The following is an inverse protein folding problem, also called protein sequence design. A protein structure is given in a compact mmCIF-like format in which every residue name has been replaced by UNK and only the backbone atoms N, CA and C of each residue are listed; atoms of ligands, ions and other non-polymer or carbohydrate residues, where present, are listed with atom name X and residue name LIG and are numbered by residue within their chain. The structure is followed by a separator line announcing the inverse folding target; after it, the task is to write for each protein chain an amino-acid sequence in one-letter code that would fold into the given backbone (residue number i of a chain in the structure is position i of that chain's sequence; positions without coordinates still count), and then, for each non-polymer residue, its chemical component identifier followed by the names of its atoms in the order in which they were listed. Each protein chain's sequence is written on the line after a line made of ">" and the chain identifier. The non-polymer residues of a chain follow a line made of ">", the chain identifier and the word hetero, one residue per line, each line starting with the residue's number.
data_IF_663904478785
#
_entry.id   IF_663904478785
#
_cell.length_a   1.000
_cell.length_b   1.000
_cell.length_c   1.000
_cell.angle_alpha   90.00
_cell.angle_beta   90.00
_cell.angle_gamma   90.00
#
_symmetry.space_group_name_H-M   'P 1'
#
loop_
_entity.id
_entity.type
_entity.pdbx_description
1 polymer ?
#
# COMPACT_ATOMS: atom_id res chain seq x y z
N UNK A 1 22.55 -8.88 0.53
CA UNK A 1 22.98 -7.49 0.69
C UNK A 1 23.82 -7.19 1.83
N UNK A 2 24.60 -6.22 1.81
CA UNK A 2 25.47 -6.07 2.70
C UNK A 2 25.13 -5.41 4.49
N UNK A 3 25.80 -5.87 5.01
CA UNK A 3 25.36 -5.51 6.58
C UNK A 3 24.95 -3.93 6.58
N UNK A 4 25.86 -3.40 5.26
CA UNK A 4 25.30 -1.07 5.97
C UNK A 4 25.06 -1.20 4.10
N UNK A 5 24.19 -1.69 3.99
CA UNK A 5 23.92 -1.48 2.19
C UNK A 5 23.36 -0.30 1.72
N UNK A 6 24.11 0.13 0.77
CA UNK A 6 23.80 1.53 0.07
C UNK A 6 22.48 1.26 -0.17
N UNK A 7 21.50 2.32 0.20
CA UNK A 7 20.60 2.31 -0.26
C UNK A 7 19.77 3.32 -1.53
N UNK A 8 19.05 3.57 -2.60
CA UNK A 8 18.69 4.21 -3.36
C UNK A 8 16.96 4.33 -3.28
N UNK A 9 16.43 5.62 -3.19
CA UNK A 9 15.20 5.74 -3.14
C UNK A 9 14.91 6.54 -4.62
N UNK A 10 14.32 5.99 -5.30
CA UNK A 10 13.42 5.86 -6.47
C UNK A 10 12.25 7.31 -6.16
N UNK A 11 11.93 8.16 -6.91
CA UNK A 11 11.07 9.06 -6.61
C UNK A 11 11.29 9.75 -4.86
N UNK A 12 11.72 10.37 -4.32
CA UNK A 12 12.23 10.48 -2.68
C UNK A 12 11.14 11.98 -2.48
N UNK A 13 11.20 12.67 -3.85
CA UNK A 13 10.38 13.98 -3.70
C UNK A 13 9.14 13.42 -3.25
N UNK A 14 8.45 12.53 -3.90
CA UNK A 14 7.02 12.13 -3.89
C UNK A 14 6.51 11.75 -2.06
N UNK A 15 5.03 11.74 -1.79
CA UNK A 15 4.44 11.13 -0.39
C UNK A 15 4.97 9.62 0.12
N UNK A 16 5.27 9.09 -0.81
CA UNK A 16 5.98 7.38 -0.51
C UNK A 16 7.39 7.86 -0.21
N UNK A 17 8.12 8.72 -1.01
CA UNK A 17 9.59 9.45 -1.04
C UNK A 17 9.85 9.37 0.50
N UNK A 18 9.46 10.36 1.05
CA UNK A 18 9.54 11.12 2.26
C UNK A 18 9.04 10.04 3.39
N UNK A 19 8.20 9.21 2.89
CA UNK A 19 7.63 8.01 3.84
C UNK A 19 8.93 6.61 4.06
N UNK A 20 9.70 6.41 2.88
CA UNK A 20 10.47 5.75 2.97
C UNK A 20 11.97 6.13 3.92
N UNK A 21 11.85 6.96 3.86
CA UNK A 21 13.04 8.11 5.07
C UNK A 21 12.70 7.87 6.27
N UNK A 22 11.44 8.40 6.58
CA UNK A 22 10.40 8.44 8.14
C UNK A 22 10.67 6.54 8.52
N UNK A 23 10.23 6.03 7.55
CA UNK A 23 10.08 4.70 8.19
C UNK A 23 11.31 3.83 8.16
N UNK A 24 12.56 3.71 7.19
CA UNK A 24 13.57 3.75 7.58
C UNK A 24 14.67 4.20 9.25
N UNK A 25 14.18 5.53 9.44
CA UNK A 25 14.82 5.80 10.29
C UNK A 25 13.67 5.09 11.98
N UNK A 26 12.90 5.55 11.56
CA UNK A 26 11.71 5.03 12.67
C UNK A 26 11.91 3.08 13.28
N UNK A 27 12.45 2.42 11.79
CA UNK A 27 12.38 1.11 12.50
C UNK A 27 14.06 0.73 12.39
N UNK A 28 14.83 1.85 12.55
CA UNK A 28 16.38 1.61 12.69
C UNK A 28 16.99 0.61 11.33
N UNK A 29 16.35 1.08 10.00
CA UNK A 29 16.92 0.07 8.92
C UNK A 29 18.11 0.41 8.49
N UNK A 30 19.35 -0.95 8.35
CA UNK A 30 20.73 -0.32 8.24
C UNK A 30 20.92 0.19 6.85
N UNK A 31 21.51 1.55 6.64
CA UNK A 31 21.91 1.95 5.67
C UNK A 31 23.36 2.34 5.58
N UNK A 32 24.25 2.17 5.48
CA UNK A 32 25.35 2.77 5.15
C UNK A 32 26.02 4.14 4.11
N UNK A 33 24.78 4.26 2.85
CA UNK A 33 25.07 5.12 2.24
C UNK A 33 23.88 5.24 2.05
N UNK A 34 22.72 6.70 1.70
CA UNK A 34 21.49 6.71 1.01
C UNK A 34 21.78 7.68 -0.45
N UNK A 35 21.09 6.99 -1.10
CA UNK A 35 20.63 8.05 -2.56
C UNK A 35 19.78 8.46 -2.40
N UNK A 36 19.35 9.55 -2.45
CA UNK A 36 18.02 10.28 -2.94
C UNK A 36 18.02 10.40 -4.45
N UNK A 37 17.13 9.93 -5.55
CA UNK A 37 16.93 10.11 -6.18
C UNK A 37 15.58 10.49 -7.25
N UNK A 38 15.50 11.79 -7.82
CA UNK A 38 14.46 12.24 -8.72
C UNK A 38 14.54 12.75 -10.09
N UNK A 39 13.69 13.47 -10.60
CA UNK A 39 13.51 14.07 -11.99
C UNK A 39 14.74 15.40 -11.36
N UNK A 40 15.38 15.77 -12.67
CA UNK A 40 16.21 16.67 -13.06
C UNK A 40 15.36 17.93 -12.26
N UNK A 41 14.72 18.77 -12.34
CA UNK A 41 13.67 19.61 -11.54
C UNK A 41 14.13 19.51 -10.22
N UNK A 42 13.96 18.48 -9.67
CA UNK A 42 14.58 17.99 -8.23
C UNK A 42 16.09 17.81 -7.63
N UNK A 43 16.95 17.99 -8.66
CA UNK A 43 18.51 17.43 -8.65
C UNK A 43 18.80 19.33 -7.93
N UNK A 44 19.52 18.50 -7.06
CA UNK A 44 20.66 19.81 -6.37
C UNK A 44 19.96 19.96 -4.88
N UNK A 45 18.49 19.74 -5.01
CA UNK A 45 17.83 19.89 -3.57
C UNK A 45 18.05 19.03 -2.91
N UNK A 46 17.72 19.01 -1.09
CA UNK A 46 18.44 18.24 -0.09
C UNK A 46 16.87 17.64 0.70
N UNK A 47 17.40 16.14 1.08
CA UNK A 47 16.11 15.50 1.97
C UNK A 47 17.04 15.50 3.18
N UNK A 48 16.25 15.44 4.39
CA UNK A 48 17.30 14.85 5.73
C UNK A 48 16.83 13.28 5.96
N UNK A 49 17.73 12.56 6.15
CA UNK A 49 18.29 11.65 6.80
C UNK A 49 18.94 11.37 7.93
N UNK A 50 18.38 10.87 9.48
CA UNK A 50 18.90 10.61 10.44
C UNK A 50 19.80 11.95 10.78
N UNK A 51 19.30 13.29 10.46
CA UNK A 51 19.80 14.49 10.80
C UNK A 51 20.75 15.02 9.66
N UNK A 52 21.30 14.22 8.84
CA UNK A 52 22.10 14.49 7.93
C UNK A 52 21.50 15.27 6.79
N UNK A 53 21.76 15.94 6.02
CA UNK A 53 21.52 16.42 4.69
C UNK A 53 21.58 15.36 3.45
N UNK A 54 21.20 15.21 2.86
CA UNK A 54 20.84 14.15 1.82
C UNK A 54 20.94 15.01 0.34
N UNK A 55 22.25 15.21 -0.55
CA UNK A 55 21.53 15.88 -1.80
C UNK A 55 20.83 15.04 -2.89
N UNK A 56 19.50 15.30 -3.26
CA UNK A 56 18.96 14.73 -4.54
C UNK A 56 19.37 14.54 -5.53
N UNK A 57 19.65 13.55 -6.15
CA UNK A 57 20.52 13.56 -7.36
C UNK A 57 20.04 13.02 -8.35
N UNK A 58 20.05 13.66 -9.43
CA UNK A 58 18.93 13.16 -10.86
C UNK A 58 19.13 11.71 -10.88
N UNK A 59 17.92 10.92 -11.36
CA UNK A 59 17.97 10.01 -11.96
C UNK A 59 17.91 9.70 -13.14
N UNK A 60 19.53 8.77 -13.40
CA UNK A 60 19.96 8.21 -14.82
C UNK A 60 20.43 7.02 -14.63
N UNK A 61 21.14 6.39 -15.49
CA UNK A 61 21.21 4.86 -16.06
C UNK A 61 22.35 4.77 -14.66
N UNK A 62 23.60 5.09 -14.31
CA UNK A 62 24.72 5.31 -13.93
C UNK A 62 24.07 5.30 -12.25
N UNK A 63 22.99 5.76 -11.63
CA UNK A 63 22.48 6.12 -10.56
C UNK A 63 22.88 5.05 -9.38
N UNK A 64 22.10 3.42 -10.31
CA UNK A 64 22.45 2.43 -9.60
C UNK A 64 24.17 1.67 -9.27
N UNK A 65 25.00 2.55 -9.71
CA UNK A 65 26.16 2.49 -9.81
C UNK A 65 26.88 1.37 -8.06
N UNK A 66 26.93 0.51 -7.57
CA UNK A 66 26.97 0.30 -6.28
C UNK A 66 26.10 0.48 -4.88
N UNK A 67 25.20 0.25 -6.02
CA UNK A 67 23.67 0.51 -4.80
C UNK A 67 23.06 -1.13 -4.89
N UNK A 68 23.01 -1.23 -2.94
CA UNK A 68 22.22 -2.77 -2.81
C UNK A 68 20.80 -3.01 -2.77
N UNK A 69 20.46 -1.60 -2.69
CA UNK A 69 18.88 -1.98 -2.95
C UNK A 69 18.46 -0.48 -3.09
N UNK A 70 17.15 -0.39 -4.14
CA UNK A 70 16.90 0.53 -5.14
C UNK A 70 14.84 0.37 -4.39
N UNK A 71 14.51 1.45 -3.98
CA UNK A 71 13.46 1.55 -3.52
C UNK A 71 12.68 2.26 -4.02
N UNK A 72 11.34 2.14 -5.38
CA UNK A 72 10.88 2.48 -6.36
C UNK A 72 9.60 2.87 -5.93
N UNK A 73 9.35 4.80 -6.20
CA UNK A 73 8.08 4.80 -5.59
C UNK A 73 7.93 6.37 -6.82
N UNK A 74 8.58 5.60 -8.04
CA UNK A 74 7.87 7.23 -8.96
C UNK A 74 7.33 6.79 -10.41
N UNK A 75 6.19 5.91 -10.49
CA UNK A 75 5.44 5.22 -11.47
C UNK A 75 5.64 4.24 -12.76
N UNK A 76 4.97 3.89 -12.61
CA UNK A 76 5.11 2.57 -13.45
C UNK A 76 5.92 2.79 -14.86
N UNK A 77 6.09 4.14 -15.47
CA UNK A 77 6.89 4.21 -16.32
C UNK A 77 8.48 3.89 -16.24
N UNK A 78 9.03 5.38 -15.36
CA UNK A 78 9.82 4.75 -14.43
C UNK A 78 10.59 3.68 -13.88
N UNK A 79 9.59 3.15 -13.32
CA UNK A 79 9.87 1.43 -12.44
C UNK A 79 10.52 0.51 -13.64
N UNK A 80 9.53 0.63 -15.03
CA UNK A 80 9.88 0.09 -16.20
C UNK A 80 11.09 0.55 -16.64
N UNK A 81 11.41 1.26 -16.96
CA UNK A 81 12.67 1.64 -17.29
C UNK A 81 14.38 1.69 -16.58
N UNK A 82 13.49 2.23 -14.97
CA UNK A 82 15.12 2.27 -14.75
C UNK A 82 15.21 0.63 -14.06
N UNK A 83 14.00 -0.30 -13.56
CA UNK A 83 13.96 -0.93 -12.24
C UNK A 83 15.27 -2.36 -12.99
N UNK A 84 15.33 -2.44 -14.52
CA UNK A 84 15.84 -3.49 -15.04
C UNK A 84 16.97 -2.58 -14.73
N UNK A 85 17.73 -1.41 -15.13
CA UNK A 85 18.85 -1.11 -14.85
C UNK A 85 19.02 -1.37 -13.87
N UNK A 86 18.43 -1.10 -12.62
CA UNK A 86 18.70 -1.20 -10.89
C UNK A 86 19.43 -2.79 -10.94
N UNK A 87 18.43 -3.70 -11.36
CA UNK A 87 19.07 -5.39 -11.62
C UNK A 87 20.15 -5.47 -12.06
N UNK A 88 20.83 -4.80 -12.82
CA UNK A 88 21.91 -5.42 -14.03
C UNK A 88 23.24 -4.72 -13.35
N UNK A 89 22.96 -3.81 -12.55
CA UNK A 89 24.04 -3.08 -11.66
C UNK A 89 24.01 -3.72 -10.45
N UNK A 90 23.23 -4.57 -10.27
CA UNK A 90 23.73 -5.40 -8.82
C UNK A 90 22.60 -5.28 -8.12
N UNK A 91 21.56 -4.06 -7.93
CA UNK A 91 20.37 -3.87 -7.11
C UNK A 91 19.42 -4.92 -7.15
N UNK A 92 19.18 -4.89 -5.99
CA UNK A 92 17.55 -5.34 -5.49
C UNK A 92 16.87 -4.24 -5.59
N UNK A 93 15.54 -4.30 -6.22
CA UNK A 93 14.51 -3.36 -6.25
C UNK A 93 13.13 -3.89 -5.31
N UNK A 94 12.70 -2.98 -4.63
CA UNK A 94 11.29 -3.03 -4.36
C UNK A 94 10.58 -2.36 -5.23
N UNK A 95 9.68 -2.50 -6.00
CA UNK A 95 8.73 -1.66 -6.77
C UNK A 95 7.59 -1.33 -6.64
N UNK A 96 6.77 -0.50 -5.89
CA UNK A 96 5.72 0.49 -5.34
C UNK A 96 4.57 0.67 -6.54
N UNK A 97 5.11 0.56 -8.00
CA UNK A 97 4.36 0.69 -8.82
C UNK A 97 3.99 -0.42 -9.50
N UNK A 98 2.47 -0.08 -9.97
CA UNK A 98 1.74 -1.27 -10.99
C UNK A 98 2.57 -2.04 -11.94
N UNK A 99 4.11 -1.46 -12.19
CA UNK A 99 4.73 -2.43 -13.40
C UNK A 99 4.75 -3.56 -13.53
N UNK A 100 5.24 -4.12 -12.34
CA UNK A 100 5.74 -5.99 -12.55
C UNK A 100 4.57 -6.57 -11.58
N UNK A 101 3.64 -6.22 -10.84
CA UNK A 101 2.90 -6.91 -10.41
C UNK A 101 2.60 -8.23 -10.62
N UNK A 102 1.61 -8.24 -11.64
CA UNK A 102 1.55 -9.07 -12.38
C UNK A 102 2.39 -10.35 -13.60
N UNK A 103 3.73 -9.33 -13.10
CA UNK A 103 4.30 -10.41 -13.96
C UNK A 103 4.79 -11.72 -13.13
N UNK A 104 4.73 -12.80 -14.12
CA UNK A 104 4.97 -14.76 -13.04
C UNK A 104 6.18 -14.47 -12.41
N UNK A 105 7.31 -14.04 -13.25
CA UNK A 105 8.55 -13.95 -12.63
C UNK A 105 9.01 -13.43 -11.30
N UNK A 106 8.34 -12.02 -11.25
CA UNK A 106 7.78 -10.90 -10.30
C UNK A 106 7.34 -11.38 -8.75
N UNK A 107 7.57 -11.56 -7.67
CA UNK A 107 7.12 -11.69 -6.25
C UNK A 107 6.42 -10.70 -5.94
N UNK A 108 5.50 -11.03 -6.05
CA UNK A 108 4.14 -9.58 -5.02
C UNK A 108 4.39 -9.98 -3.29
N UNK A 109 4.64 -9.18 -2.54
CA UNK A 109 4.81 -9.30 -1.65
C UNK A 109 4.33 -8.73 -0.90
N UNK A 110 3.32 -9.30 0.69
CA UNK A 110 3.34 -8.77 1.72
C UNK A 110 3.62 -9.93 2.73
N UNK A 111 4.87 -9.13 4.04
CA UNK A 111 5.63 -9.82 5.09
C UNK A 111 4.74 -10.48 5.41
N UNK A 112 3.21 -9.96 6.13
CA UNK A 112 2.67 -10.72 6.70
C UNK A 112 2.15 -12.21 6.30
N UNK A 113 2.11 -12.24 4.92
CA UNK A 113 1.23 -13.10 3.83
C UNK A 113 1.98 -14.42 3.48
N UNK A 114 3.15 -14.04 2.90
CA UNK A 114 4.14 -14.49 1.79
C UNK A 114 5.29 -13.80 1.35
N UNK A 115 5.68 -13.65 3.08
CA UNK A 115 7.35 -13.44 2.97
C UNK A 115 8.54 -14.36 2.43
N UNK A 116 7.89 -15.80 2.06
CA UNK A 116 8.87 -16.74 1.75
C UNK A 116 8.83 -16.58 0.36
N UNK A 117 7.81 -15.95 -0.22
CA UNK A 117 8.38 -15.44 -1.95
C UNK A 117 9.48 -14.61 -2.27
N UNK A 118 10.01 -13.34 -1.60
CA UNK A 118 10.88 -12.64 -1.58
C UNK A 118 11.87 -13.99 -2.24
N UNK A 119 12.21 -15.15 -1.61
CA UNK A 119 13.30 -15.58 -2.08
C UNK A 119 13.46 -16.33 -3.69
N UNK A 120 12.27 -16.19 -4.37
CA UNK A 120 12.16 -16.47 -5.64
C UNK A 120 12.24 -15.09 -6.26
N UNK A 121 12.67 -14.13 -6.00
CA UNK A 121 13.32 -12.64 -6.58
C UNK A 121 14.38 -12.67 -7.78
N UNK A 122 14.31 -12.37 -8.67
CA UNK A 122 15.17 -12.41 -9.77
C UNK A 122 15.88 -10.92 -10.18
N UNK A 123 15.94 -10.53 -9.08
CA UNK A 123 16.13 -8.75 -9.07
C UNK A 123 15.03 -7.98 -8.64
N UNK A 124 13.94 -8.25 -8.83
CA UNK A 124 12.83 -7.25 -8.88
C UNK A 124 11.62 -8.13 -7.70
N UNK A 125 11.09 -7.29 -6.63
CA UNK A 125 10.05 -7.35 -6.05
C UNK A 125 9.18 -6.37 -5.74
N UNK A 126 7.75 -6.75 -6.44
CA UNK A 126 6.61 -5.70 -6.63
C UNK A 126 5.76 -5.84 -4.93
N UNK A 127 5.86 -4.35 -4.93
CA UNK A 127 4.67 -4.49 -3.62
C UNK A 127 3.15 -4.09 -4.13
N UNK A 128 2.46 -4.92 -3.22
CA UNK A 128 1.01 -4.78 -4.09
C UNK A 128 0.39 -3.23 -3.79
N UNK A 129 -0.61 -3.15 -4.48
CA UNK A 129 -1.72 -2.00 -4.33
C UNK A 129 -1.86 -1.96 -2.55
N UNK A 130 -2.51 -0.67 -2.40
CA UNK A 130 -2.25 0.36 -1.49
C UNK A 130 -3.62 -0.58 -0.76
N UNK A 131 -4.96 -0.34 -1.44
CA UNK A 131 -6.19 -0.84 -1.13
C UNK A 131 -6.12 -2.95 -0.82
N UNK A 132 -5.39 -3.78 -1.75
CA UNK A 132 -5.07 -4.65 -1.86
C UNK A 132 -4.39 -5.34 -0.77
N UNK A 133 -3.35 -4.58 0.11
CA UNK A 133 -2.51 -4.75 1.04
C UNK A 133 -3.57 -3.76 2.55
N UNK A 134 -4.57 -3.15 2.50
CA UNK A 134 -5.18 -3.01 3.66
C UNK A 134 -6.37 -3.84 3.48
N UNK A 135 -7.26 -4.79 2.68
CA UNK A 135 -7.89 -5.44 3.15
C UNK A 135 -7.18 -6.96 3.10
N UNK A 136 -6.18 -7.51 2.66
CA UNK A 136 -5.81 -8.55 2.81
C UNK A 136 -4.99 -8.95 3.96
N UNK A 137 -4.36 -7.83 4.85
CA UNK A 137 -3.41 -8.38 6.27
C UNK A 137 -4.28 -8.55 7.04
N UNK A 138 -5.82 -8.29 7.30
CA UNK A 138 -7.13 -8.78 8.28
C UNK A 138 -7.21 -10.20 7.96
N UNK A 139 -7.28 -9.84 6.39
CA UNK A 139 -8.36 -11.63 5.78
C UNK A 139 -7.53 -12.64 5.73
N UNK A 140 -6.21 -12.31 5.94
CA UNK A 140 -5.12 -13.69 5.59
C UNK A 140 -5.15 -14.71 6.94
N UNK A 141 -5.06 -14.12 8.09
CA UNK A 141 -4.87 -14.73 8.86
C UNK A 141 -6.44 -16.07 9.12
N UNK A 142 -7.78 -15.13 8.72
CA UNK A 142 -9.33 -16.29 8.61
C UNK A 142 -8.57 -17.03 7.39
N UNK A 143 -8.13 -16.67 6.20
CA UNK A 143 -8.25 -17.23 4.91
C UNK A 143 -7.29 -18.96 5.44
N UNK A 144 -6.09 -18.42 6.09
CA UNK A 144 -5.53 -19.72 6.60
C UNK A 144 -6.11 -20.54 7.83
N UNK A 145 -7.28 -20.34 8.72
CA UNK A 145 -7.90 -21.30 9.31
C UNK A 145 -9.28 -21.64 9.10
N UNK A 146 -9.99 -20.87 7.71
CA UNK A 146 -11.06 -20.57 7.36
C UNK A 146 -10.95 -20.41 5.88
N UNK A 147 -11.14 -20.90 4.96
CA UNK A 147 -11.01 -20.52 3.85
C UNK A 147 -11.51 -19.55 3.19
N UNK A 148 -11.63 -18.37 3.08
CA UNK A 148 -12.26 -17.40 2.39
C UNK A 148 -12.88 -17.80 0.65
N UNK A 149 -13.71 -18.33 0.61
CA UNK A 149 -14.81 -18.09 -1.08
C UNK A 149 -14.76 -17.35 -1.66
N UNK A 150 -15.54 -16.12 -0.73
CA UNK A 150 -15.54 -14.70 -1.38
C UNK A 150 -15.83 -13.75 -0.58
N UNK A 151 -15.62 -12.46 -1.37
CA UNK A 151 -14.97 -11.44 -0.35
C UNK A 151 -16.10 -10.20 -1.42
N UNK A 152 -16.56 -9.27 -0.28
CA UNK A 152 -16.43 -8.10 -1.06
C UNK A 152 -16.12 -7.09 -0.61
N UNK A 153 -15.76 -6.10 -1.54
CA UNK A 153 -14.40 -5.01 -0.67
C UNK A 153 -15.88 -3.70 -1.29
N UNK A 154 -16.07 -2.82 -0.62
CA UNK A 154 -15.79 -1.32 -0.59
C UNK A 154 -15.15 -0.35 -0.27
N UNK A 155 -14.23 0.48 -0.72
CA UNK A 155 -13.11 1.69 -0.75
C UNK A 155 -13.40 2.56 -0.26
N UNK A 156 -12.52 3.35 0.37
CA UNK A 156 -12.77 4.80 1.11
C UNK A 156 -11.73 5.37 0.87
N UNK A 157 -11.18 5.62 -0.44
CA UNK A 157 -9.54 5.80 -0.61
C UNK A 157 -9.31 7.32 -0.30
N UNK A 158 -8.36 7.94 0.50
CA UNK A 158 -7.80 9.24 0.58
C UNK A 158 -7.40 10.02 -0.41
N UNK A 159 -7.09 11.23 -0.33
CA UNK A 159 -6.36 12.30 -1.37
C UNK A 159 -4.69 11.42 -1.32
N UNK A 160 -4.15 10.72 -0.33
CA UNK A 160 -2.82 10.78 -0.17
C UNK A 160 -2.68 9.38 -1.30
N UNK A 161 -3.69 8.65 -1.78
CA UNK A 161 -3.35 7.73 -2.43
C UNK A 161 -3.03 8.12 -3.64
N UNK A 162 -3.65 9.19 -4.15
CA UNK A 162 -2.80 10.08 -5.75
C UNK A 162 -2.19 11.08 -5.20
N UNK A 163 -1.15 11.25 -4.08
CA UNK A 163 0.12 12.14 -4.01
C UNK A 163 0.08 13.28 -3.51
N UNK A 164 0.98 13.96 -2.84
CA UNK A 164 1.15 14.98 -1.99
C UNK A 164 0.24 16.26 -2.80
N UNK A 165 -0.18 16.15 -4.24
CA UNK A 165 -0.74 17.20 -5.09
C UNK A 165 -2.13 17.10 -4.86
N UNK A 166 -2.54 15.85 -4.84
CA UNK A 166 -3.63 15.42 -4.37
C UNK A 166 -4.66 15.93 -3.09
N UNK A 167 -3.37 15.90 -2.41
CA UNK A 167 -3.93 16.16 -0.92
C UNK A 167 -3.86 17.80 -0.31
N UNK A 168 -2.94 18.39 -1.67
CA UNK A 168 -3.24 20.01 -1.56
C UNK A 168 -4.13 20.49 -2.22
N UNK A 169 -4.61 19.95 -3.29
CA UNK A 169 -5.70 20.29 -3.98
C UNK A 169 -7.51 19.89 -3.05
N UNK A 170 -6.78 18.89 -2.12
CA UNK A 170 -8.06 18.72 -1.38
C UNK A 170 -8.46 20.03 -0.34
N UNK A 171 -7.23 19.95 0.23
CA UNK A 171 -7.27 21.35 1.45
C UNK A 171 -7.44 22.61 0.30
N UNK A 172 -6.89 22.83 -0.69
CA UNK A 172 -7.52 24.33 -1.30
C UNK A 172 -9.03 24.41 -2.03
N UNK A 173 -9.51 22.99 -2.65
CA UNK A 173 -11.05 23.06 -2.92
C UNK A 173 -11.94 23.75 -1.46
N UNK A 174 -11.17 22.94 -0.67
CA UNK A 174 -12.12 22.90 0.39
C UNK A 174 -11.98 24.67 1.07
N UNK A 175 -11.20 24.79 1.56
CA UNK A 175 -10.97 26.24 1.44
C UNK A 175 -12.00 27.30 0.82
N UNK A 176 -11.54 27.42 -0.50
CA UNK A 176 -12.09 27.75 -1.18
C UNK A 176 -13.95 27.45 -1.35
N UNK A 177 -14.60 26.54 -1.27
CA UNK A 177 -15.38 26.43 -1.18
C UNK A 177 -16.22 26.56 0.49
N UNK A 178 -15.46 26.70 1.44
CA UNK A 178 -15.76 27.27 2.84
C UNK A 178 -15.78 29.16 2.54
N UNK A 179 -14.98 29.31 2.24
CA UNK A 179 -14.98 30.47 1.50
C UNK A 179 -16.32 31.17 0.07
N UNK A 180 -16.87 30.39 -0.34
CA UNK A 180 -18.24 30.64 -1.29
C UNK A 180 -17.49 30.80 -2.75
N UNK A 181 -15.91 30.74 -2.92
CA UNK A 181 -15.51 30.43 -4.03
C UNK A 181 -15.41 29.21 -4.99
N UNK A 182 -15.82 29.78 -6.41
CA UNK A 182 -15.44 28.35 -6.76
C UNK A 182 -13.96 27.94 -6.98
N UNK A 183 -13.93 26.41 -7.14
CA UNK A 183 -12.52 25.71 -7.45
C UNK A 183 -12.68 24.75 -8.48
N UNK A 184 -11.55 24.93 -9.80
CA UNK A 184 -11.70 23.82 -10.84
C UNK A 184 -10.50 23.23 -10.45
N UNK A 185 -10.49 21.92 -10.48
CA UNK A 185 -10.13 20.76 -10.42
C UNK A 185 -8.52 20.75 -11.55
N UNK A 186 -7.59 20.27 -10.87
CA UNK A 186 -5.81 20.47 -11.30
C UNK A 186 -5.72 19.58 -11.56
N UNK A 187 -5.62 18.58 -10.74
CA UNK A 187 -5.37 17.16 -10.43
C UNK A 187 -6.15 16.32 -10.53
N UNK A 188 -7.76 16.43 -9.71
CA UNK A 188 -8.35 15.41 -9.59
C UNK A 188 -9.67 15.39 -10.63
N UNK A 189 -10.38 14.73 -11.38
CA UNK A 189 -10.82 15.04 -12.36
C UNK A 189 -12.33 15.12 -12.37
N UNK A 190 -12.99 15.39 -10.89
CA UNK A 190 -13.97 15.54 -10.43
C UNK A 190 -14.13 17.17 -9.48
N UNK A 191 -14.59 17.90 -8.86
CA UNK A 191 -14.74 18.14 -7.37
C UNK A 191 -14.47 17.91 -6.05
N UNK A 192 -13.41 18.00 -5.15
CA UNK A 192 -13.30 17.41 -4.08
C UNK A 192 -13.89 17.34 -2.81
N UNK A 193 -13.82 18.79 -2.35
CA UNK A 193 -14.12 19.27 -1.76
C UNK A 193 -15.80 18.72 -0.96
N UNK A 194 -16.25 17.94 -0.22
CA UNK A 194 -17.29 17.40 0.24
C UNK A 194 -18.09 16.77 -0.96
N UNK A 195 -17.41 16.12 -1.46
CA UNK A 195 -17.74 15.44 -2.76
C UNK A 195 -16.89 13.18 -2.71
N UNK A 196 -17.43 12.63 -3.00
CA UNK A 196 -16.66 11.13 -2.83
C UNK A 196 -17.24 11.30 -4.58
N UNK A 197 -16.52 10.68 -5.35
CA UNK A 197 -16.34 9.97 -6.94
C UNK A 197 -15.51 8.65 -7.27
N UNK A 198 -16.24 7.99 -8.08
CA UNK A 198 -15.19 6.37 -8.81
C UNK A 198 -13.85 6.96 -8.60
N UNK A 199 -13.27 6.03 -8.49
CA UNK A 199 -11.55 5.57 -8.26
C UNK A 199 -11.29 6.02 -9.83
N UNK A 200 -10.50 7.18 -10.06
CA UNK A 200 -10.10 7.93 -11.34
C UNK A 200 -9.07 7.23 -12.36
N UNK A 201 -9.09 6.04 -12.03
CA UNK A 201 -8.39 5.11 -12.75
C UNK A 201 -9.36 4.31 -14.30
N UNK A 202 -8.37 3.98 -15.15
CA UNK A 202 -9.65 3.85 -16.33
C UNK A 202 -10.24 2.39 -16.31
N UNK A 203 -11.74 2.59 -16.80
CA UNK A 203 -12.95 1.89 -16.98
C UNK A 203 -12.68 1.02 -17.94
N UNK A 204 -12.60 -0.43 -17.80
CA UNK A 204 -13.15 -1.20 -19.18
C UNK A 204 -14.18 -1.41 -19.22
N UNK A 205 -14.62 -1.12 -20.67
CA UNK A 205 -16.12 -0.73 -21.11
C UNK A 205 -16.70 -2.30 -21.12
N UNK A 206 -16.01 -2.97 -21.13
CA UNK A 206 -16.56 -4.40 -21.13
C UNK A 206 -16.94 -5.08 -19.94
N UNK A 207 -16.33 -4.89 -18.93
CA UNK A 207 -16.97 -5.32 -17.15
C UNK A 207 -17.10 -4.56 -16.79
N UNK A 208 -16.76 -3.26 -16.58
CA UNK A 208 -17.27 -1.77 -16.18
C UNK A 208 -16.47 -1.67 -14.73
N UNK A 209 -15.72 -2.60 -14.64
CA UNK A 209 -14.45 -2.35 -13.40
C UNK A 209 -13.51 -0.95 -14.09
N UNK A 210 -13.23 -0.42 -12.94
CA UNK A 210 -11.87 0.19 -13.05
C UNK A 210 -10.74 -0.68 -12.78
N UNK A 211 -9.24 -0.02 -13.38
CA UNK A 211 -8.01 -0.16 -12.75
C UNK A 211 -7.60 -1.06 -11.55
N UNK A 212 -8.62 0.05 -11.14
CA UNK A 212 -7.85 -0.11 -9.27
C UNK A 212 -8.45 -1.15 -8.61
N UNK A 213 -9.80 -1.26 -9.09
CA UNK A 213 -10.80 -2.32 -9.36
C UNK A 213 -10.23 -3.74 -9.62
N UNK A 214 -9.75 -3.71 -10.70
CA UNK A 214 -8.89 -4.67 -11.37
C UNK A 214 -7.87 -5.53 -10.34
N UNK A 215 -7.37 -4.24 -10.34
CA UNK A 215 -5.65 -4.36 -9.11
C UNK A 215 -6.21 -5.57 -8.22
N UNK A 216 -7.05 -4.81 -7.35
CA UNK A 216 -7.35 -5.76 -5.98
C UNK A 216 -7.47 -6.81 -6.29
N UNK A 217 -8.47 -7.35 -7.00
CA UNK A 217 -9.41 -8.47 -7.59
C UNK A 217 -8.03 -9.66 -8.64
N UNK A 218 -6.93 -9.51 -8.82
CA UNK A 218 -5.71 -9.83 -9.54
C UNK A 218 -5.00 -9.95 -8.48
N UNK A 219 -4.84 -9.00 -7.35
CA UNK A 219 -3.43 -9.19 -6.74
C UNK A 219 -4.09 -10.09 -5.70
N UNK A 220 -5.09 -9.71 -4.91
CA UNK A 220 -5.76 -10.92 -4.03
C UNK A 220 -5.11 -12.28 -4.42
N UNK A 221 -6.02 -13.00 -5.32
CA UNK A 221 -5.60 -14.51 -5.93
C UNK A 221 -4.27 -14.72 -5.84
N UNK A 222 -3.39 -13.80 -6.36
CA UNK A 222 -1.95 -14.00 -6.39
C UNK A 222 -1.34 -13.75 -5.59
N UNK A 223 -1.70 -12.97 -4.57
CA UNK A 223 -0.81 -13.25 -2.85
C UNK A 223 -1.46 -14.64 -1.94
N UNK A 224 -2.98 -14.61 -1.75
CA UNK A 224 -3.18 -15.94 -1.58
C UNK A 224 -2.95 -16.75 -2.26
N UNK A 225 -2.73 -16.52 -3.61
CA UNK A 225 -2.04 -17.96 -4.11
C UNK A 225 -3.17 -19.29 -4.40
N UNK A 226 -4.61 -18.16 -4.52
CA UNK A 226 -6.06 -18.82 -4.64
C UNK A 226 -6.67 -18.07 -5.53
N UNK A 227 -6.51 -19.00 -6.79
CA UNK A 227 -7.33 -18.45 -7.63
C UNK A 227 -8.28 -18.37 -8.06
N UNK A 228 -9.60 -19.51 -6.74
CA UNK A 228 -10.65 -19.62 -6.95
C UNK A 228 -11.75 -18.60 -5.88
N UNK A 229 -10.85 -17.48 -5.19
CA UNK A 229 -11.11 -16.95 -4.32
C UNK A 229 -12.17 -15.82 -5.47
N UNK A 230 -13.64 -15.79 -5.11
CA UNK A 230 -14.31 -14.58 -5.31
C UNK A 230 -14.57 -13.24 -4.68
N UNK A 231 -14.05 -12.59 -5.59
CA UNK A 231 -13.33 -11.10 -5.51
C UNK A 231 -14.11 -10.13 -6.27
N UNK A 232 -15.06 -9.55 -5.35
CA UNK A 232 -15.91 -7.99 -5.59
C UNK A 232 -15.37 -6.69 -5.32
N UNK A 233 -15.53 -5.62 -5.83
CA UNK A 233 -14.17 -4.61 -5.17
C UNK A 233 -15.03 -3.35 -5.74
N UNK A 234 -15.57 -2.78 -5.14
CA UNK A 234 -16.15 -1.27 -5.56
C UNK A 234 -15.10 -0.26 -4.52
N UNK A 235 -13.89 0.75 -5.46
CA UNK A 235 -12.87 1.75 -5.33
C UNK A 235 -13.80 3.04 -5.20
N UNK A 236 -13.76 3.84 -4.43
CA UNK A 236 -14.16 5.26 -4.74
C UNK A 236 -12.97 6.24 -3.49
N UNK A 237 -13.35 7.46 -4.21
CA UNK A 237 -12.21 8.63 -3.52
C UNK A 237 -13.48 9.43 -2.44
N UNK A 238 -12.60 9.66 -1.46
CA UNK A 238 -13.51 10.43 -0.32
C UNK A 238 -12.63 11.80 -0.37
N UNK A 239 -12.99 12.50 0.38
CA UNK A 239 -12.33 13.46 0.77
C UNK A 239 -12.23 13.76 2.00
N UNK A 240 -11.07 12.91 2.14
CA UNK A 240 -10.44 12.37 3.30
C UNK A 240 -8.64 12.30 2.78
N UNK A 241 -7.97 13.20 3.74
CA UNK A 241 -6.54 13.72 3.55
C UNK A 241 -5.70 12.27 3.80
N UNK A 242 -5.62 11.24 4.27
CA UNK A 242 -4.72 10.08 5.01
C UNK A 242 -5.60 9.53 5.28
N UNK A 243 -5.04 7.73 5.10
CA UNK A 243 -5.71 6.88 5.52
C UNK A 243 -7.11 6.36 4.47
N UNK A 244 -6.84 5.41 3.92
CA UNK A 244 -7.68 4.53 3.42
C UNK A 244 -8.55 3.11 4.30
N UNK A 245 -10.23 3.35 4.22
CA UNK A 245 -10.58 2.71 4.66
C UNK A 245 -11.44 1.51 3.82
N UNK A 246 -11.92 0.69 4.17
CA UNK A 246 -12.59 -0.50 3.61
C UNK A 246 -13.44 -0.70 4.24
N UNK A 247 -14.84 -1.18 4.09
CA UNK A 247 -15.90 -2.10 4.65
C UNK A 247 -15.81 -3.10 3.61
N UNK A 248 -15.59 -4.44 4.13
CA UNK A 248 -15.54 -5.70 4.09
C UNK A 248 -16.08 -6.91 4.45
N UNK A 249 -17.02 -7.22 3.42
CA UNK A 249 -17.93 -8.70 4.29
C UNK A 249 -16.97 -9.80 3.14
N UNK A 250 -17.00 -10.45 3.94
CA UNK A 250 -16.27 -12.37 3.68
C UNK A 250 -17.43 -13.49 3.96
N UNK A 251 -16.88 -14.14 2.98
CA UNK A 251 -17.80 -15.71 3.18
C UNK A 251 -16.52 -17.06 3.19
N UNK A 252 -16.99 -17.48 4.51
CA UNK A 252 -15.70 -18.75 4.34
C UNK A 252 -16.62 -20.14 4.22
N UNK A 253 -15.56 -21.26 3.92
CA UNK A 253 -16.07 -22.48 3.82
C UNK A 253 -17.10 -22.76 4.85
N UNK A 254 -16.68 -22.61 5.83
CA UNK A 254 -17.61 -23.45 7.29
C UNK A 254 -18.02 -22.19 7.65
N UNK A 255 -18.90 -22.18 8.42
CA UNK A 255 -19.44 -21.24 9.69
C UNK A 255 -18.06 -20.94 10.44
N UNK A 256 -18.53 -19.32 10.72
CA UNK A 256 -17.25 -18.74 11.47
C UNK A 256 -18.00 -17.64 12.70
N UNK A 257 -17.53 -17.45 13.24
CA UNK A 257 -18.73 -16.71 14.78
C UNK A 257 -17.66 -15.30 14.84
N UNK A 258 -18.50 -14.08 15.28
CA UNK A 258 -17.39 -12.90 15.54
C UNK A 258 -16.52 -13.21 16.33
N UNK A 259 -16.59 -14.04 17.68
CA UNK A 259 -15.80 -14.09 18.75
C UNK A 259 -14.81 -14.90 18.18
N UNK A 260 -14.51 -15.56 17.11
CA UNK A 260 -13.49 -16.37 16.52
C UNK A 260 -12.81 -15.51 15.52
N UNK A 261 -13.47 -14.97 14.84
CA UNK A 261 -12.70 -13.51 13.93
C UNK A 261 -11.97 -12.67 14.84
N UNK A 262 -12.70 -11.99 15.99
CA UNK A 262 -12.11 -11.32 16.98
C UNK A 262 -10.89 -12.19 17.39
N UNK A 263 -10.69 -13.44 18.20
CA UNK A 263 -10.00 -14.12 18.56
C UNK A 263 -8.49 -13.96 17.44
N UNK A 264 -9.10 -14.14 16.38
CA UNK A 264 -7.82 -14.61 15.57
C UNK A 264 -6.66 -12.91 15.33
N UNK A 265 -7.85 -11.71 14.97
CA UNK A 265 -7.36 -10.59 14.57
C UNK A 265 -6.86 -10.26 15.69
N UNK A 266 -6.94 -10.72 17.01
CA UNK A 266 -5.62 -10.49 18.16
C UNK A 266 -4.80 -10.60 18.47
N UNK A 267 -4.20 -11.81 17.55
CA UNK A 267 -3.27 -12.47 17.81
C UNK A 267 -1.96 -12.16 15.81
N UNK A 268 -2.84 -11.55 14.31
CA UNK A 268 -2.66 -11.15 13.92
C UNK A 268 -1.46 -10.38 13.72
N UNK A 269 -0.36 -10.48 13.26
CA UNK A 269 0.98 -9.32 12.68
C UNK A 269 -0.15 -8.14 11.93
N UNK A 270 0.81 -7.17 12.32
CA UNK A 270 -0.18 -6.29 11.65
C UNK A 270 -1.54 -5.39 11.50
N UNK A 271 -2.14 -6.25 12.93
CA UNK A 271 -3.74 -5.56 12.77
C UNK A 271 -3.55 -5.26 14.06
N UNK A 272 -4.36 -4.25 14.43
CA UNK A 272 -4.57 -3.82 15.82
C UNK A 272 -6.63 -3.65 15.65
N UNK A 273 -7.64 -4.70 16.74
CA UNK A 273 -8.19 -4.17 16.57
C UNK A 273 -8.89 -2.86 17.59
N UNK A 274 -9.99 -2.57 17.03
CA UNK A 274 -10.65 -1.54 17.82
C UNK A 274 -12.07 -1.46 17.16
N UNK A 275 -12.84 -2.14 18.34
CA UNK A 275 -13.84 -2.12 18.15
C UNK A 275 -14.82 -2.37 19.40
N UNK A 276 -14.66 -1.26 20.13
CA UNK A 276 -15.64 -0.62 20.89
C UNK A 276 -17.51 -0.38 20.71
N UNK A 277 -17.98 -1.47 21.40
CA UNK A 277 -19.83 -1.10 20.47
C UNK A 277 -20.54 -0.32 21.30
N UNK A 278 -19.95 -0.59 22.81
CA UNK A 278 -20.26 0.32 24.03
C UNK A 278 -19.94 1.44 23.78
N UNK A 279 -19.08 1.98 23.06
CA UNK A 279 -18.98 3.27 23.29
C UNK A 279 -19.05 3.71 21.25
N UNK A 280 -19.60 3.09 20.39
CA UNK A 280 -19.86 3.53 18.88
C UNK A 280 -18.17 3.23 18.75
N UNK A 281 -17.15 3.18 18.87
CA UNK A 281 -15.74 3.40 18.51
C UNK A 281 -15.48 2.29 17.18
N UNK A 282 -15.13 2.99 16.91
CA UNK A 282 -14.50 1.95 15.50
C UNK A 282 -13.48 2.87 14.78
N UNK A 283 -12.06 2.06 13.59
CA UNK A 283 -11.67 2.24 12.84
C UNK A 283 -12.08 3.77 12.80
N UNK A 284 -11.30 4.67 12.18
CA UNK A 284 -11.18 5.52 11.40
C UNK A 284 -10.07 6.25 10.73
N UNK A 285 -9.66 7.04 9.70
CA UNK A 285 -8.93 7.53 9.12
C UNK A 285 -7.97 8.18 10.02
N UNK A 286 -8.58 9.11 10.48
CA UNK A 286 -7.54 9.86 11.32
C UNK A 286 -6.70 8.77 12.36
N UNK A 287 -7.51 7.91 13.13
CA UNK A 287 -6.79 7.06 14.38
C UNK A 287 -5.98 5.99 12.91
N UNK A 288 -5.94 5.55 12.18
CA UNK A 288 -5.04 5.39 10.94
C UNK A 288 -4.06 5.76 10.72
N UNK A 289 -4.23 6.90 10.78
CA UNK A 289 -3.19 7.86 9.96
C UNK A 289 -1.69 8.13 11.20
N UNK A 290 -0.76 7.50 10.37
CA UNK A 290 0.86 7.63 11.45
C UNK A 290 0.56 6.50 11.91
N UNK A 291 0.19 5.24 11.68
CA UNK A 291 0.40 3.71 12.14
C UNK A 291 0.55 2.82 11.39
N UNK A 292 1.27 2.28 11.97
CA UNK A 292 1.90 0.59 11.42
C UNK A 292 1.05 -0.32 10.96
N UNK A 293 0.16 -0.71 11.85
CA UNK A 293 -1.20 -1.38 11.64
C UNK A 293 -2.35 -1.19 10.91
N UNK A 294 -2.67 -1.95 10.65
CA UNK A 294 -4.35 -2.15 9.99
C UNK A 294 -5.32 -2.21 11.06
N UNK A 295 -5.98 -1.33 11.32
CA UNK A 295 -7.33 -1.23 12.68
C UNK A 295 -8.10 -1.77 11.60
N UNK A 296 -8.76 -2.71 12.56
CA UNK A 296 -10.06 -3.53 12.27
C UNK A 296 -11.16 -3.54 13.16
N UNK A 297 -12.50 -3.50 13.09
CA UNK A 297 -13.52 -3.02 13.73
C UNK A 297 -14.62 -3.31 12.98
N UNK A 298 -15.74 -3.18 13.82
CA UNK A 298 -17.38 -3.55 13.50
C UNK A 298 -17.24 -5.02 12.90
N UNK A 299 -16.63 -5.50 13.67
CA UNK A 299 -17.20 -7.55 13.26
C UNK A 299 -17.96 -7.96 13.72
N UNK A 300 -18.70 -8.28 12.98
CA UNK A 300 -20.34 -8.37 13.05
C UNK A 300 -21.08 -9.54 12.33
N UNK A 301 -21.78 -10.35 12.44
CA UNK A 301 -22.59 -11.45 11.61
C UNK A 301 -22.83 -10.62 10.32
N UNK A 302 -22.95 -11.04 9.18
CA UNK A 302 -23.66 -10.77 8.06
C UNK A 302 -24.70 -11.10 8.31
N UNK A 303 -26.44 -10.46 8.37
CA UNK A 303 -27.82 -10.67 8.93
C UNK A 303 -28.42 -11.04 7.12
N UNK A 304 -27.89 -10.79 6.10
CA UNK A 304 -27.99 -11.33 4.77
C UNK A 304 -27.83 -13.00 4.43
N UNK A 305 -26.66 -13.41 4.82
CA UNK A 305 -26.62 -14.85 5.51
C UNK A 305 -26.84 -15.92 6.40
N UNK A 306 -27.60 -16.72 6.30
CA UNK A 306 -28.53 -17.04 7.22
C UNK A 306 -27.46 -18.47 7.87
N UNK A 307 -27.01 -18.62 6.77
CA UNK A 307 -25.85 -19.93 7.12
C UNK A 307 -24.56 -19.75 8.21
N UNK A 308 -24.37 -18.42 8.74
CA UNK A 308 -23.28 -18.35 9.02
C UNK A 308 -21.68 -18.07 8.92
N UNK A 309 -21.97 -18.08 7.29
CA UNK A 309 -20.52 -18.20 6.88
C UNK A 309 -19.97 -17.53 6.76
N UNK A 310 -20.78 -15.81 6.77
CA UNK A 310 -20.40 -14.61 6.07
C UNK A 310 -20.11 -13.74 7.77
N UNK A 311 -18.89 -13.03 7.71
CA UNK A 311 -18.86 -12.02 8.32
C UNK A 311 -18.43 -10.40 7.55
N UNK A 312 -19.30 -9.33 8.41
CA UNK A 312 -18.89 -7.80 8.16
C UNK A 312 -17.97 -7.26 8.60
N UNK A 313 -16.46 -6.63 8.45
CA UNK A 313 -15.72 -5.45 9.14
C UNK A 313 -15.63 -4.75 8.31
N UNK A 314 -15.18 -3.88 9.16
CA UNK A 314 -14.37 -1.94 8.82
C UNK A 314 -12.83 -2.44 9.01
N UNK A 315 -12.35 -2.08 8.50
CA UNK A 315 -10.40 -1.78 7.88
C UNK A 315 -10.94 0.12 8.19
N UNK A 316 -9.45 0.44 8.70
CA UNK A 316 -8.48 1.51 8.51
C UNK A 316 -6.83 1.23 8.30
N UNK A 317 -6.59 1.96 7.30
CA UNK A 317 -5.19 1.91 7.71
C UNK A 317 -4.33 2.94 6.62
N UNK A 318 -3.07 2.71 7.27
CA UNK A 318 -2.39 4.63 6.73
C UNK A 318 -1.78 3.92 5.30
N UNK A 319 -2.16 3.94 4.14
CA UNK A 319 -1.88 3.42 2.86
C UNK A 319 -0.81 3.78 2.18
N UNK A 320 0.18 5.28 2.91
CA UNK A 320 1.51 5.73 2.95
C UNK A 320 2.93 4.78 3.75
N UNK A 321 2.33 4.34 4.50
CA UNK A 321 2.73 3.09 5.52
C UNK A 321 2.50 2.10 5.20
N UNK A 322 1.72 1.15 6.05
CA UNK A 322 1.59 -0.12 5.53
C UNK A 322 1.18 -0.40 4.08
N UNK A 323 0.26 0.72 3.46
CA UNK A 323 -0.13 0.36 1.97
C UNK A 323 0.98 0.56 0.88
N UNK A 324 2.34 1.18 1.26
CA UNK A 324 3.29 1.57 0.45
C UNK A 324 4.73 1.34 1.10
N UNK A 325 5.39 2.33 1.84
CA UNK A 325 6.66 2.22 2.25
C UNK A 325 7.00 1.40 3.09
N UNK A 326 6.28 1.25 4.37
CA UNK A 326 6.28 0.64 5.21
C UNK A 326 6.26 -0.80 5.17
N UNK A 327 5.43 -1.56 4.13
CA UNK A 327 5.41 -2.95 3.56
C UNK A 327 6.52 -3.04 2.88
N UNK A 328 7.33 -1.62 1.72
CA UNK A 328 8.35 -2.13 0.76
C UNK A 328 9.46 -2.37 1.90
N UNK A 329 9.31 -1.50 2.68
CA UNK A 329 10.64 -1.48 3.97
C UNK A 329 10.78 -2.71 4.80
N UNK A 330 10.11 -3.05 5.34
CA UNK A 330 9.71 -4.66 5.68
C UNK A 330 10.01 -5.92 4.58
N UNK A 331 9.84 -5.37 3.22
CA UNK A 331 10.24 -6.70 2.20
C UNK A 331 12.02 -6.36 2.47
N UNK A 332 12.06 -5.01 2.42
CA UNK A 332 13.59 -5.04 2.43
C UNK A 332 14.90 -5.35 3.35
N UNK A 333 13.91 -5.40 4.87
CA UNK A 333 14.79 -6.10 6.03
C UNK A 333 14.64 -7.42 6.10
N UNK A 334 13.91 -8.16 5.28
CA UNK A 334 13.63 -9.74 4.87
C UNK A 334 14.97 -10.48 3.93
N UNK A 335 15.47 -9.30 2.84
CA UNK A 335 16.14 -9.57 2.31
C UNK A 335 17.47 -10.59 2.23
N UNK A 336 18.09 -11.35 1.77
CA UNK A 336 18.85 -12.47 2.42
C UNK A 336 20.49 -11.83 2.33
N UNK A 337 20.96 -11.38 3.80
CA UNK A 337 22.67 -10.68 3.36
C UNK A 337 23.42 -11.21 2.67
N UNK A 338 24.01 -10.92 2.43
CA UNK A 338 25.14 -11.24 1.68
C UNK A 338 26.54 -12.16 2.89
N UNK A 339 26.56 -13.33 2.93
CA UNK A 339 27.45 -13.56 3.72
C UNK A 339 29.03 -13.03 3.19
N UNK A 340 29.75 -12.84 3.57
CA UNK A 340 30.44 -12.28 2.89
C UNK A 340 31.67 -13.52 3.06
N UNK A 341 31.46 -14.12 1.85
CA UNK A 341 32.68 -15.47 1.98
C UNK A 341 34.36 -15.10 2.38
#
# INVERSE_FOLDING_TARGET
>A
VSNDPVVAIVGVTGAVGAEFIATMDKRGFRVGKLKALASARSAGKTVSFRGQSVVIEELTERSFDGVDIALFSAGGSISRKFAPIAVKAGAVVVDNSSAFRMDPNVPLVIPEINARRIRDHKGIIANPNCAAITALVPLWPIHQKNRIKRVIISTYQAASGAGAAAMEELVESTRANLNGQVYTPKVMPHPYAFNLFNHNTAIDPETGYNDEETKVIKETRKIFEDEKIAVGVTCVRVPVLRAHCEAITFECEKPISEDQVRAIMAQAPGVKVVDDRAKNYFPMPIDASGQDDVLVGRIRKDLSDPTGHSISMFVAADQLLKGAALNAVQIAELLPQKVMA
#
